data_IF_174709001961
#
_entry.id   IF_174709001961
#
_cell.length_a   1.000
_cell.length_b   1.000
_cell.length_c   1.000
_cell.angle_alpha   90.00
_cell.angle_beta   90.00
_cell.angle_gamma   90.00
#
_symmetry.space_group_name_H-M   'P 1'
#
loop_
_entity.id
_entity.type
_entity.pdbx_description
1 polymer ?
#
# COMPACT_ATOMS: atom_id res chain seq x y z
N UNK A 1 -4.77 -26.68 9.76
CA UNK A 1 -3.47 -25.82 9.50
C UNK A 1 -4.43 -24.17 9.54
N UNK A 2 -3.83 -23.17 10.26
CA UNK A 2 -4.59 -21.84 9.82
C UNK A 2 -3.71 -21.00 9.18
N UNK A 3 -4.09 -20.45 7.99
CA UNK A 3 -3.67 -19.73 6.61
C UNK A 3 -4.38 -19.17 6.09
N UNK A 4 -5.04 -17.89 6.94
CA UNK A 4 -6.30 -17.35 6.35
C UNK A 4 -5.49 -15.53 6.26
N UNK A 5 -4.25 -15.67 6.88
CA UNK A 5 -4.04 -14.17 6.56
C UNK A 5 -4.11 -13.56 7.97
N UNK A 6 -3.93 -12.20 7.65
CA UNK A 6 -3.79 -11.05 8.96
C UNK A 6 -5.29 -10.40 9.50
N UNK A 7 -5.13 -9.66 10.17
CA UNK A 7 -6.21 -8.65 10.67
C UNK A 7 -6.39 -7.06 9.95
N UNK A 8 -5.91 -7.28 9.31
CA UNK A 8 -5.83 -5.97 8.76
C UNK A 8 -7.08 -5.00 8.47
N UNK A 9 -7.90 -5.81 8.25
CA UNK A 9 -9.57 -5.53 7.43
C UNK A 9 -10.39 -5.69 8.54
N UNK A 10 -10.01 -5.70 9.74
CA UNK A 10 -11.10 -5.95 10.82
C UNK A 10 -11.32 -4.95 11.59
N UNK A 11 -11.86 -4.22 11.67
CA UNK A 11 -12.00 -3.09 12.86
C UNK A 11 -11.98 -3.46 14.36
N UNK A 12 -12.45 -4.60 15.02
CA UNK A 12 -12.96 -4.82 15.88
C UNK A 12 -11.30 -5.21 16.27
N UNK A 13 -10.70 -6.14 15.67
CA UNK A 13 -9.29 -6.37 16.28
C UNK A 13 -8.51 -5.42 15.74
N UNK A 14 -8.55 -4.45 15.34
CA UNK A 14 -7.03 -3.69 15.41
C UNK A 14 -8.28 -2.53 16.43
N UNK A 15 -9.04 -2.34 16.78
CA UNK A 15 -9.55 -1.84 18.04
C UNK A 15 -9.18 -2.26 19.54
N UNK A 16 -8.81 -3.62 19.51
CA UNK A 16 -8.32 -4.58 20.71
C UNK A 16 -6.91 -4.00 20.56
N UNK A 17 -6.19 -4.82 19.47
CA UNK A 17 -5.42 -4.60 19.30
C UNK A 17 -4.01 -3.63 18.74
N UNK A 18 -4.76 -2.85 17.63
CA UNK A 18 -3.72 -1.49 17.31
C UNK A 18 -4.38 -0.02 18.67
N UNK A 19 -3.81 0.72 18.10
CA UNK A 19 -3.77 2.00 18.28
C UNK A 19 -5.11 2.76 17.79
N UNK A 20 -5.99 3.46 18.63
CA UNK A 20 -7.25 3.97 18.07
C UNK A 20 -7.33 4.86 16.78
N UNK A 21 -6.39 5.48 16.50
CA UNK A 21 -6.00 6.10 14.83
C UNK A 21 -6.51 5.67 13.81
N UNK A 22 -5.46 3.66 14.31
CA UNK A 22 -5.50 2.68 12.94
C UNK A 22 -6.39 2.47 12.78
N UNK A 23 -7.67 1.76 13.86
CA UNK A 23 -8.97 1.26 13.60
C UNK A 23 -9.68 1.45 12.67
N UNK A 24 -9.61 3.20 12.32
CA UNK A 24 -10.50 3.64 11.46
C UNK A 24 -9.86 3.43 9.64
N UNK A 25 -8.63 3.06 9.87
CA UNK A 25 -7.96 3.34 8.48
C UNK A 25 -8.19 1.79 7.96
N UNK A 26 -8.59 2.29 6.53
CA UNK A 26 -8.84 1.14 5.74
C UNK A 26 -7.88 -0.08 5.22
N UNK A 27 -8.15 -0.92 5.05
CA UNK A 27 -6.94 -2.27 4.62
C UNK A 27 -6.64 -2.07 3.73
N UNK A 28 -5.72 -2.55 3.13
CA UNK A 28 -5.35 -2.77 1.18
C UNK A 28 -6.70 -3.77 0.77
N UNK A 29 -6.00 -4.52 1.95
CA UNK A 29 -6.96 -6.26 1.18
C UNK A 29 -8.34 -6.30 2.65
N UNK A 30 -9.43 -5.61 2.20
CA UNK A 30 -10.71 -6.03 3.13
C UNK A 30 -10.87 -7.58 3.46
N UNK A 31 -10.35 -8.22 2.71
CA UNK A 31 -10.85 -9.38 3.16
C UNK A 31 -9.71 -10.27 4.38
N UNK A 32 -9.00 -9.40 4.75
CA UNK A 32 -7.85 -10.05 5.66
C UNK A 32 -8.55 -9.80 6.83
N UNK A 33 -9.68 -10.15 7.28
CA UNK A 33 -10.85 -10.06 8.72
C UNK A 33 -10.18 -10.73 9.88
N UNK A 34 -9.38 -11.15 9.64
CA UNK A 34 -8.30 -11.88 10.96
C UNK A 34 -9.02 -13.21 11.59
N UNK A 35 -9.81 -13.89 10.68
CA UNK A 35 -10.70 -15.11 10.83
C UNK A 35 -9.95 -16.41 11.20
N UNK A 36 -8.61 -16.49 10.85
CA UNK A 36 -7.91 -17.66 11.28
C UNK A 36 -7.07 -16.90 12.74
N UNK A 37 -7.16 -16.02 13.12
CA UNK A 37 -6.45 -15.47 14.45
C UNK A 37 -7.98 -15.70 15.78
N UNK A 38 -8.88 -15.18 14.57
CA UNK A 38 -10.06 -15.91 15.74
C UNK A 38 -10.19 -17.27 16.05
N UNK A 39 -10.27 -18.48 14.84
CA UNK A 39 -10.10 -19.69 15.40
C UNK A 39 -8.89 -20.10 16.30
N UNK A 40 -7.91 -19.38 16.02
CA UNK A 40 -6.90 -19.37 16.82
C UNK A 40 -7.08 -19.29 18.55
N UNK A 41 -7.57 -17.87 18.25
CA UNK A 41 -8.03 -17.90 19.65
C UNK A 41 -9.00 -18.54 20.59
N UNK A 42 -10.20 -18.94 20.16
CA UNK A 42 -11.09 -19.75 20.08
C UNK A 42 -10.92 -21.14 20.54
N UNK A 43 -9.65 -21.64 20.04
CA UNK A 43 -9.23 -22.96 20.71
C UNK A 43 -7.71 -22.52 21.62
N UNK A 44 -7.77 -21.78 22.28
CA UNK A 44 -7.20 -20.94 23.95
C UNK A 44 -5.43 -20.58 23.05
N UNK A 45 -5.29 -20.52 22.02
CA UNK A 45 -4.29 -19.74 21.26
C UNK A 45 -4.16 -18.74 21.57
N UNK A 46 -2.78 -17.82 21.59
CA UNK A 46 -2.39 -16.62 21.89
C UNK A 46 -2.18 -15.51 20.99
N UNK A 47 -1.64 -14.47 20.59
CA UNK A 47 -1.74 -13.41 19.86
C UNK A 47 -0.41 -12.77 20.60
N UNK A 48 0.59 -12.88 19.64
CA UNK A 48 1.81 -12.03 19.82
C UNK A 48 2.28 -10.62 18.68
N UNK A 49 2.32 -9.92 19.51
CA UNK A 49 3.03 -8.86 18.82
C UNK A 49 1.55 -7.64 17.88
N UNK A 50 0.44 -8.33 18.52
CA UNK A 50 -0.48 -7.30 18.07
C UNK A 50 -0.79 -6.17 17.98
N UNK A 51 0.17 -5.14 18.63
CA UNK A 51 -0.03 -4.14 18.74
C UNK A 51 0.85 -3.27 17.87
N UNK A 52 1.56 -4.60 17.13
CA UNK A 52 2.29 -3.70 16.51
C UNK A 52 2.03 -3.85 14.75
N UNK A 53 1.11 -2.91 14.54
CA UNK A 53 0.72 -2.35 12.84
C UNK A 53 1.91 -1.90 12.76
N UNK A 54 2.25 -1.97 11.56
CA UNK A 54 2.94 -0.94 10.35
C UNK A 54 2.10 -0.44 9.53
N UNK A 55 2.05 0.69 9.57
CA UNK A 55 1.40 1.57 8.97
C UNK A 55 0.99 3.23 9.49
N UNK A 56 -0.02 3.56 8.62
CA UNK A 56 -0.46 3.78 8.20
C UNK A 56 0.44 3.90 6.51
N UNK A 57 0.25 3.73 5.24
CA UNK A 57 1.02 3.95 3.85
C UNK A 57 0.21 4.47 3.16
N UNK A 58 0.79 5.21 2.33
CA UNK A 58 -0.03 5.63 1.66
C UNK A 58 0.56 5.28 0.08
N UNK A 59 -0.96 4.85 -0.43
CA UNK A 59 -0.85 4.31 -1.82
C UNK A 59 -1.79 5.01 -2.95
N UNK A 60 -1.57 4.96 -3.82
CA UNK A 60 -2.31 5.41 -4.49
C UNK A 60 -3.44 4.46 -5.20
N UNK A 61 -5.11 5.06 -5.00
CA UNK A 61 -6.34 4.54 -4.94
C UNK A 61 -6.27 2.95 -6.43
N UNK A 62 -6.42 2.01 -6.18
CA UNK A 62 -6.78 1.19 -7.34
C UNK A 62 -7.64 1.49 -8.76
N UNK A 63 -7.32 1.36 -9.38
CA UNK A 63 -8.18 1.66 -10.95
C UNK A 63 -9.98 1.16 -10.54
N UNK A 64 -10.90 1.60 -10.40
CA UNK A 64 -12.31 1.62 -10.61
C UNK A 64 -12.41 -0.10 -10.81
N UNK A 65 -11.72 -0.21 -12.71
CA UNK A 65 -12.03 -1.30 -13.37
C UNK A 65 -10.74 -2.03 -13.37
N UNK A 66 -10.16 -3.08 -13.17
CA UNK A 66 -9.22 -4.32 -13.09
C UNK A 66 -9.13 -4.30 -14.80
N UNK A 67 -7.95 -4.12 -14.88
CA UNK A 67 -7.57 -4.51 -16.09
C UNK A 67 -7.78 -5.62 -16.58
N UNK A 68 -8.64 -6.28 -18.29
CA UNK A 68 -8.95 -7.39 -18.31
C UNK A 68 -8.05 -8.52 -18.27
N UNK A 69 -6.22 -8.29 -18.21
CA UNK A 69 -5.45 -9.35 -17.88
C UNK A 69 -5.25 -9.78 -16.79
N UNK A 70 -5.95 -8.65 -15.79
CA UNK A 70 -5.93 -9.47 -14.39
C UNK A 70 -6.83 -10.27 -14.05
N UNK A 71 -7.86 -10.70 -14.97
CA UNK A 71 -9.23 -11.59 -15.14
C UNK A 71 -8.39 -12.98 -15.80
N UNK A 72 -7.30 -12.85 -16.24
CA UNK A 72 -6.98 -14.12 -17.18
C UNK A 72 -6.63 -15.30 -16.05
N UNK A 73 -7.24 -16.58 -16.45
CA UNK A 73 -6.69 -17.48 -15.65
C UNK A 73 -5.81 -18.01 -15.41
N UNK A 74 -5.22 -19.02 -14.22
CA UNK A 74 -3.94 -19.07 -14.37
C UNK A 74 -3.65 -20.51 -14.79
N UNK A 75 -3.46 -20.35 -16.14
CA UNK A 75 -3.62 -21.63 -17.48
C UNK A 75 -2.02 -21.70 -17.36
N UNK A 76 -1.60 -23.04 -17.77
CA UNK A 76 -0.45 -23.51 -18.08
C UNK A 76 0.38 -22.85 -18.79
N UNK A 77 -0.53 -22.41 -20.53
CA UNK A 77 -0.24 -22.23 -21.44
C UNK A 77 -0.16 -20.77 -21.28
N UNK A 78 -1.01 -19.43 -20.55
CA UNK A 78 -1.06 -18.63 -20.64
C UNK A 78 0.44 -17.53 -19.66
N UNK A 79 0.58 -18.77 -18.61
CA UNK A 79 1.52 -18.54 -17.75
C UNK A 79 3.06 -19.20 -18.33
N UNK A 80 2.94 -19.65 -19.16
CA UNK A 80 4.37 -20.58 -19.91
C UNK A 80 4.51 -19.51 -21.08
N UNK A 81 3.48 -18.90 -21.66
CA UNK A 81 3.62 -17.87 -22.58
C UNK A 81 4.17 -16.49 -21.95
N UNK A 82 3.67 -16.18 -20.80
CA UNK A 82 4.18 -14.53 -19.92
C UNK A 82 5.21 -14.86 -19.60
N UNK A 83 5.63 -16.33 -19.30
CA UNK A 83 6.78 -17.12 -18.51
C UNK A 83 8.10 -16.94 -19.76
N UNK A 84 7.99 -17.06 -21.17
CA UNK A 84 8.83 -17.13 -22.39
C UNK A 84 9.27 -15.69 -22.61
N UNK A 85 8.08 -14.78 -22.40
CA UNK A 85 7.83 -13.25 -23.09
C UNK A 85 8.99 -12.36 -22.16
N UNK A 86 8.69 -12.75 -20.73
CA UNK A 86 9.85 -12.36 -19.89
C UNK A 86 10.99 -12.45 -19.99
N UNK A 87 11.32 -13.83 -20.11
CA UNK A 87 12.44 -14.39 -20.76
C UNK A 87 13.30 -14.15 -22.21
N UNK A 88 12.60 -13.35 -23.65
CA UNK A 88 13.00 -13.64 -24.45
C UNK A 88 12.94 -12.17 -25.30
N UNK A 89 11.59 -11.78 -25.26
CA UNK A 89 11.36 -10.32 -25.40
C UNK A 89 11.96 -8.95 -24.47
N UNK A 90 12.40 -8.17 -25.80
CA UNK A 90 13.49 -7.18 -25.49
C UNK A 90 12.62 -6.26 -23.99
N UNK A 91 13.06 -5.41 -23.18
CA UNK A 91 12.74 -4.55 -22.02
C UNK A 91 12.18 -3.42 -22.89
N UNK A 92 12.30 -2.79 -23.92
CA UNK A 92 11.72 -1.84 -24.53
C UNK A 92 9.98 -2.43 -24.83
N UNK A 93 9.87 -3.64 -25.12
CA UNK A 93 8.71 -3.73 -25.66
C UNK A 93 7.84 -4.52 -24.65
N UNK A 94 8.22 -4.88 -23.42
CA UNK A 94 7.53 -5.37 -22.19
C UNK A 94 7.65 -4.60 -21.44
N UNK A 95 8.31 -3.57 -20.97
CA UNK A 95 7.79 -2.76 -20.00
C UNK A 95 6.58 -1.62 -19.95
N UNK A 96 6.31 -1.38 -21.77
CA UNK A 96 4.73 -0.42 -21.66
C UNK A 96 3.86 -1.12 -21.40
N UNK A 97 3.25 -2.70 -21.45
CA UNK A 97 3.21 -3.59 -20.79
C UNK A 97 2.94 -4.29 -19.72
N UNK A 98 3.94 -4.10 -19.04
CA UNK A 98 4.32 -4.74 -17.93
C UNK A 98 3.72 -2.96 -16.82
N UNK A 99 3.83 -2.20 -17.00
CA UNK A 99 3.66 -0.86 -16.41
C UNK A 99 2.16 -0.33 -16.22
N UNK A 100 1.25 -1.08 -17.11
CA UNK A 100 -0.09 -0.85 -16.89
C UNK A 100 -0.52 -2.10 -15.86
N UNK A 101 0.27 -2.91 -15.23
CA UNK A 101 -0.01 -3.97 -14.48
C UNK A 101 0.90 -3.39 -12.77
N UNK A 102 2.07 -2.84 -13.12
CA UNK A 102 2.71 -2.31 -11.88
C UNK A 102 2.27 -1.21 -11.24
N UNK A 103 1.91 -0.47 -12.06
CA UNK A 103 1.49 1.40 -11.67
C UNK A 103 -0.38 1.09 -10.79
N UNK A 104 -0.78 0.50 -10.56
CA UNK A 104 -1.99 -0.21 -9.61
C UNK A 104 -1.72 -0.04 -8.43
N UNK A 105 -0.70 -0.24 -7.50
CA UNK A 105 -0.83 -0.11 -6.20
C UNK A 105 0.63 0.56 -5.74
N UNK A 106 0.74 1.33 -6.39
CA UNK A 106 2.23 1.55 -5.84
C UNK A 106 1.73 2.88 -4.89
N UNK A 107 3.11 3.25 -4.07
CA UNK A 107 3.11 3.99 -2.60
C UNK A 107 4.32 5.38 -3.82
N UNK A 108 3.70 6.35 -3.72
CA UNK A 108 4.23 7.46 -3.68
C UNK A 108 5.67 7.46 -2.71
N UNK A 109 6.83 8.03 -3.28
CA UNK A 109 8.09 7.98 -2.33
C UNK A 109 8.51 9.66 -1.64
N UNK A 110 9.02 9.49 -0.43
CA UNK A 110 8.92 10.44 0.24
C UNK A 110 9.95 11.60 -0.52
N UNK A 111 10.57 11.50 -1.57
CA UNK A 111 11.53 12.62 -2.39
C UNK A 111 11.10 13.14 -2.92
N UNK A 112 9.39 12.91 -3.17
CA UNK A 112 8.04 13.84 -4.33
C UNK A 112 8.02 14.92 -2.96
N UNK A 113 7.87 14.30 -1.96
CA UNK A 113 7.58 15.38 -1.07
C UNK A 113 8.81 16.39 -0.28
N UNK A 114 10.09 15.57 -0.27
CA UNK A 114 11.57 16.95 0.14
C UNK A 114 11.86 17.64 -1.92
N UNK A 115 11.03 17.20 -2.86
CA UNK A 115 11.17 18.21 -3.90
C UNK A 115 10.46 19.49 -4.19
N UNK A 116 9.58 19.51 -2.82
CA UNK A 116 8.55 20.47 -3.11
C UNK A 116 7.02 20.25 -3.44
N UNK A 117 6.90 18.80 -3.73
CA UNK A 117 5.29 18.74 -3.52
C UNK A 117 4.21 18.58 -2.39
N UNK A 118 3.39 19.09 -2.48
CA UNK A 118 2.42 19.43 -1.19
C UNK A 118 1.68 18.41 -1.54
N UNK A 119 0.69 18.00 -0.07
CA UNK A 119 -0.54 17.57 -0.19
C UNK A 119 -1.65 17.88 -0.03
N UNK A 120 -2.93 18.22 -0.34
CA UNK A 120 -4.27 18.55 -0.46
C UNK A 120 -5.17 17.27 -0.04
N UNK A 121 -5.96 18.11 0.49
CA UNK A 121 -7.50 16.96 0.78
C UNK A 121 -8.40 16.97 -0.17
N UNK A 122 -9.48 15.94 0.16
CA UNK A 122 -10.62 15.82 -1.11
C UNK A 122 -11.71 17.25 -0.89
N UNK A 123 -10.97 18.30 -0.43
CA UNK A 123 -11.78 19.89 -0.54
C UNK A 123 -10.84 20.59 -1.30
N UNK A 124 -9.71 19.94 -1.41
CA UNK A 124 -8.15 21.12 -1.66
C UNK A 124 -7.53 21.79 -0.69
N UNK A 125 -7.87 21.76 0.28
CA UNK A 125 -7.20 22.28 1.25
C UNK A 125 -5.96 21.40 1.60
N UNK A 126 -4.64 22.63 2.00
CA UNK A 126 -3.49 21.94 2.27
C UNK A 126 -3.60 21.16 3.50
N UNK A 127 -2.75 20.01 3.59
CA UNK A 127 -2.54 19.33 4.72
C UNK A 127 -1.95 19.71 5.15
N UNK A 128 -1.54 19.91 6.79
CA UNK A 128 -1.06 20.38 7.49
C UNK A 128 -0.24 18.75 8.13
N UNK A 129 0.78 19.04 8.42
CA UNK A 129 1.71 17.98 8.82
C UNK A 129 2.08 17.64 10.27
N UNK A 130 2.25 18.74 10.97
CA UNK A 130 1.92 19.20 12.09
C UNK A 130 3.23 18.10 13.18
N UNK A 131 3.88 17.93 12.22
CA UNK A 131 5.06 17.00 12.74
C UNK A 131 5.09 15.63 12.79
N UNK A 132 3.89 15.48 12.33
CA UNK A 132 3.57 14.04 11.68
C UNK A 132 4.36 13.66 10.79
N UNK A 133 4.21 12.36 9.72
CA UNK A 133 4.13 11.73 8.83
C UNK A 133 3.85 12.25 7.65
N UNK A 134 3.91 11.71 6.60
CA UNK A 134 2.87 12.09 5.32
C UNK A 134 1.92 10.79 4.97
N UNK A 135 1.93 10.02 5.97
CA UNK A 135 0.91 8.81 6.12
C UNK A 135 0.14 8.81 6.95
N UNK A 136 0.51 9.32 8.10
CA UNK A 136 -0.50 9.76 9.45
C UNK A 136 -1.36 10.76 9.12
N UNK A 137 -0.56 12.23 8.20
CA UNK A 137 -1.19 13.19 8.04
C UNK A 137 -2.47 12.60 7.60
N UNK A 138 -2.38 12.28 6.54
CA UNK A 138 -3.71 11.72 5.35
C UNK A 138 -4.22 10.53 6.42
N UNK A 139 -3.94 9.75 6.66
CA UNK A 139 -4.73 8.83 7.66
C UNK A 139 -5.55 9.05 8.67
N UNK A 140 -5.09 10.60 9.35
CA UNK A 140 -6.13 11.21 9.91
C UNK A 140 -6.76 12.12 9.55
N UNK A 141 -7.25 12.22 8.48
CA UNK A 141 -8.40 12.67 7.72
C UNK A 141 -9.26 12.02 7.20
N UNK A 142 -10.70 12.31 7.32
CA UNK A 142 -11.91 12.09 7.53
C UNK A 142 -11.91 10.79 6.43
N UNK A 143 -11.81 10.93 4.97
CA UNK A 143 -11.89 9.95 4.10
C UNK A 143 -10.56 9.56 3.99
N UNK A 144 -9.13 9.45 4.70
CA UNK A 144 -7.95 8.90 4.62
C UNK A 144 -7.36 9.37 3.13
N UNK A 145 -7.78 10.23 2.45
CA UNK A 145 -7.29 10.42 0.70
C UNK A 145 -6.95 11.81 0.96
N UNK A 146 -5.74 11.99 -0.13
CA UNK A 146 -5.13 13.31 -0.54
C UNK A 146 -4.83 13.24 -2.23
N UNK A 147 -4.17 14.43 -2.64
CA UNK A 147 -3.50 14.45 -3.61
C UNK A 147 -2.58 15.24 -3.67
N UNK A 148 -1.07 14.56 -4.24
CA UNK A 148 0.12 15.48 -3.97
C UNK A 148 0.10 16.02 -5.33
N UNK A 149 0.15 17.85 -4.72
CA UNK A 149 0.44 18.65 -5.63
C UNK A 149 1.34 19.46 -5.88
N UNK A 150 1.98 19.31 -7.33
CA UNK A 150 3.60 20.24 -7.03
C UNK A 150 3.66 21.05 -8.53
N UNK A 151 4.57 21.39 -8.97
CA UNK A 151 4.94 22.21 -10.19
C UNK A 151 6.27 22.06 -11.02
N UNK A 152 5.88 22.60 -12.30
CA UNK A 152 6.76 22.17 -13.42
C UNK A 152 8.55 21.65 -13.26
N UNK A 153 8.57 22.26 -12.22
CA UNK A 153 9.88 22.44 -11.79
C UNK A 153 10.31 20.87 -11.00
N UNK A 154 9.21 20.46 -9.93
CA UNK A 154 9.08 19.04 -8.91
C UNK A 154 8.91 18.02 -10.59
N UNK A 155 8.10 18.34 -11.24
CA UNK A 155 7.65 17.73 -12.25
C UNK A 155 8.75 17.24 -13.06
N UNK A 156 9.62 17.84 -13.58
CA UNK A 156 10.59 17.48 -14.05
C UNK A 156 11.54 17.13 -13.72
N UNK A 157 11.78 16.68 -12.37
CA UNK A 157 12.81 15.85 -11.78
C UNK A 157 12.45 14.30 -11.68
N UNK A 158 11.10 14.19 -11.54
CA UNK A 158 10.48 13.41 -11.46
C UNK A 158 10.17 12.41 -12.95
N UNK A 159 10.77 13.09 -13.67
CA UNK A 159 11.18 12.21 -15.25
C UNK A 159 12.00 11.13 -15.60
N UNK A 160 13.11 11.28 -14.67
CA UNK A 160 13.62 10.28 -15.18
C UNK A 160 14.85 10.40 -13.77
N UNK A 161 15.92 8.98 -13.99
CA UNK A 161 16.72 8.55 -12.94
C UNK A 161 17.84 9.88 -12.13
N UNK A 162 18.05 10.44 -11.15
CA UNK A 162 17.85 9.69 -9.72
C UNK A 162 16.41 9.71 -8.88
N UNK A 163 15.44 10.03 -9.60
CA UNK A 163 14.15 10.44 -8.91
C UNK A 163 13.01 10.16 -9.73
N UNK A 164 12.38 9.43 -8.73
CA UNK A 164 10.96 8.30 -9.20
C UNK A 164 10.00 8.71 -8.47
N UNK A 165 8.86 8.71 -9.02
CA UNK A 165 7.57 8.56 -8.13
C UNK A 165 7.57 7.67 -7.14
N UNK A 166 7.60 6.32 -7.95
CA UNK A 166 7.46 4.51 -7.25
C UNK A 166 8.11 4.24 -7.77
N UNK A 167 8.91 2.63 -6.79
CA UNK A 167 8.93 1.56 -6.60
C UNK A 167 8.16 0.34 -7.33
N UNK A 168 8.65 0.10 -8.39
CA UNK A 168 8.19 -1.09 -9.11
C UNK A 168 8.78 -2.78 -8.90
N UNK A 169 8.14 -3.44 -8.06
CA UNK A 169 8.90 -4.44 -7.61
C UNK A 169 9.52 -5.45 -8.89
N UNK A 170 10.46 -6.10 -9.31
CA UNK A 170 10.88 -6.91 -10.59
C UNK A 170 10.73 -5.95 -11.82
N UNK A 171 10.91 -5.06 -12.09
CA UNK A 171 10.51 -3.98 -13.15
C UNK A 171 11.43 -3.27 -13.45
N UNK A 172 11.25 -1.99 -12.79
CA UNK A 172 12.32 -0.74 -12.70
C UNK A 172 11.20 0.17 -11.67
N UNK A 173 11.86 1.68 -11.93
CA UNK A 173 11.32 2.73 -11.19
C UNK A 173 10.39 3.46 -11.95
N UNK A 174 9.21 3.66 -11.65
CA UNK A 174 7.86 4.16 -12.14
C UNK A 174 8.48 5.63 -12.21
N UNK A 175 8.15 6.33 -13.23
CA UNK A 175 8.17 7.93 -13.49
C UNK A 175 6.83 8.58 -13.72
N UNK A 176 6.77 10.19 -13.58
CA UNK A 176 5.58 10.64 -13.94
C UNK A 176 4.65 10.28 -15.07
N UNK A 177 5.99 10.49 -16.13
CA UNK A 177 5.40 9.90 -17.46
C UNK A 177 4.69 8.55 -17.80
N UNK A 178 5.00 7.82 -17.20
CA UNK A 178 4.32 6.35 -16.66
C UNK A 178 2.78 6.90 -16.22
N UNK A 179 2.44 7.46 -15.03
CA UNK A 179 1.48 7.68 -14.58
C UNK A 179 0.50 7.86 -15.56
N UNK A 180 1.33 9.03 -16.66
CA UNK A 180 0.63 10.01 -17.44
C UNK A 180 0.00 8.96 -18.59
N UNK A 181 0.96 7.95 -18.73
CA UNK A 181 0.23 6.70 -20.20
C UNK A 181 -0.66 5.84 -19.38
N UNK A 182 -0.17 5.79 -17.93
CA UNK A 182 -1.11 3.80 -17.82
C UNK A 182 -1.76 4.58 -16.54
N UNK A 183 -2.25 5.51 -16.13
CA UNK A 183 -2.79 6.07 -14.63
C UNK A 183 -3.80 7.36 -14.92
N UNK A 184 -3.79 7.55 -15.99
CA UNK A 184 -5.07 8.82 -16.11
C UNK A 184 -5.77 8.86 -15.20
N UNK A 185 -6.16 8.13 -14.46
CA UNK A 185 -7.37 8.58 -13.37
C UNK A 185 -6.88 9.23 -12.20
N UNK A 186 -5.27 8.93 -12.26
CA UNK A 186 -4.66 9.56 -11.04
C UNK A 186 -3.63 10.81 -11.57
N UNK A 187 -3.48 10.83 -12.67
CA UNK A 187 -2.01 11.97 -13.33
C UNK A 187 -3.13 12.88 -14.11
N UNK A 188 -3.07 13.91 -13.15
CA UNK A 188 -3.73 15.33 -13.66
C UNK A 188 -2.78 16.66 -13.95
N UNK A 189 -3.36 17.19 -14.79
CA UNK A 189 -1.96 18.36 -15.18
C UNK A 189 -2.97 19.82 -15.47
N UNK A 190 -2.71 20.99 -15.21
CA UNK A 190 -3.44 22.01 -15.49
C UNK A 190 -2.65 23.38 -15.66
N UNK A 191 -3.04 23.81 -16.69
CA UNK A 191 -2.12 25.38 -17.27
C UNK A 191 -2.50 26.45 -16.11
N UNK A 192 -3.41 26.12 -15.40
CA UNK A 192 -3.58 27.14 -14.29
C UNK A 192 -4.60 26.22 -13.15
N UNK A 193 -4.15 26.81 -12.02
CA UNK A 193 -5.04 26.05 -10.56
C UNK A 193 -6.46 26.30 -10.80
N UNK A 194 -7.10 26.89 -11.49
CA UNK A 194 -8.33 26.51 -12.12
C UNK A 194 -8.99 25.40 -12.32
N UNK A 195 -8.12 25.03 -13.41
CA UNK A 195 -7.92 23.84 -14.33
C UNK A 195 -7.68 22.95 -13.66
N UNK A 196 -6.28 22.94 -12.53
CA UNK A 196 -6.05 21.77 -12.22
C UNK A 196 -7.74 21.10 -10.96
N UNK A 197 -8.26 22.57 -10.67
CA UNK A 197 -8.90 22.30 -9.39
C UNK A 197 -10.02 21.52 -9.96
N UNK A 198 -10.34 21.59 -11.28
CA UNK A 198 -11.79 21.31 -12.01
C UNK A 198 -11.24 19.89 -12.30
N UNK A 199 -10.10 19.15 -12.72
CA UNK A 199 -9.73 18.07 -12.77
C UNK A 199 -9.90 17.21 -11.72
N UNK A 200 -9.49 17.94 -10.62
CA UNK A 200 -9.02 17.47 -9.48
C UNK A 200 -11.48 17.29 -8.58
N UNK A 201 -12.03 18.56 -9.07
CA UNK A 201 -13.01 18.00 -8.86
C UNK A 201 -13.25 18.93 -7.33
N UNK A 202 -11.98 19.73 -6.70
CA UNK A 202 -11.87 20.31 -5.84
C UNK A 202 -12.51 22.32 -5.96
N UNK A 203 -12.73 22.49 -5.21
CA UNK A 203 -12.90 24.11 -5.09
C UNK A 203 -11.86 24.87 -5.34
N UNK A 204 -11.54 25.66 -6.43
CA UNK A 204 -10.77 26.27 -6.93
C UNK A 204 -9.79 27.44 -6.28
N UNK A 205 -10.94 27.98 -5.14
CA UNK A 205 -10.14 29.45 -4.77
C UNK A 205 -9.66 28.50 -3.53
N UNK A 206 -10.11 27.77 -2.88
CA UNK A 206 -9.87 26.87 -1.82
C UNK A 206 -8.37 25.92 -2.26
N UNK A 207 -7.71 25.45 -3.39
CA UNK A 207 -6.83 24.97 -3.76
C UNK A 207 -5.50 26.40 -4.18
N UNK A 208 -6.17 27.61 -4.67
CA UNK A 208 -5.45 28.61 -4.60
C UNK A 208 -4.73 29.16 -3.34
N UNK A 209 -5.68 29.10 -2.46
CA UNK A 209 -5.01 29.80 -1.06
C UNK A 209 -4.01 28.49 -0.38
N UNK A 210 -4.70 27.36 -0.53
CA UNK A 210 -3.56 26.40 -0.24
C UNK A 210 -2.15 26.39 -1.04
N UNK A 211 -2.42 26.44 -2.39
CA UNK A 211 -0.83 26.72 -2.71
C UNK A 211 -0.47 27.93 -2.82
N UNK A 212 -1.17 29.16 -2.34
CA UNK A 212 -0.14 29.90 -1.28
C UNK A 212 0.24 29.91 -0.07
N UNK A 213 -0.51 29.52 0.82
CA UNK A 213 0.02 28.94 1.75
C UNK A 213 1.42 27.92 1.82
N UNK A 214 1.32 27.19 1.11
CA UNK A 214 2.75 26.29 1.01
C UNK A 214 3.98 26.84 0.26
N UNK A 215 3.73 27.39 -0.70
CA UNK A 215 4.52 28.64 -1.31
C UNK A 215 5.15 29.58 -0.44
N UNK A 216 5.41 29.82 0.64
CA UNK A 216 5.82 30.82 1.24
C UNK A 216 5.51 32.30 0.68
N UNK A 217 4.26 32.78 1.74
CA UNK A 217 3.85 34.41 1.58
C UNK A 217 4.23 35.20 0.49
N UNK A 218 4.71 35.33 -0.46
CA UNK A 218 4.88 36.26 -2.13
C UNK A 218 4.80 36.25 -2.89
N UNK A 219 4.44 34.55 -3.47
CA UNK A 219 4.36 34.25 -4.97
C UNK A 219 3.25 33.90 -5.12
N UNK A 220 2.04 33.88 -4.33
CA UNK A 220 0.85 32.90 -4.90
C UNK A 220 -0.37 34.25 -4.72
N UNK A 221 -0.17 35.21 -4.72
CA UNK A 221 -1.27 35.91 -4.87
C UNK A 221 -1.28 36.60 -7.01
N UNK A 222 -0.23 35.98 -7.67
CA UNK A 222 -0.51 35.57 -9.01
C UNK A 222 -1.28 34.32 -9.02
N UNK A 223 -2.14 34.52 -9.76
CA UNK A 223 -2.68 33.15 -10.06
C UNK A 223 -2.31 32.51 -11.48
N UNK A 224 -1.19 33.30 -12.41
CA UNK A 224 -0.36 32.58 -13.04
C UNK A 224 0.99 31.90 -12.04
N UNK A 225 1.29 30.26 -12.46
CA UNK A 225 2.18 29.57 -12.23
C UNK A 225 3.17 30.12 -12.81
N UNK A 226 4.80 29.05 -12.74
CA UNK A 226 5.99 29.31 -13.87
C UNK A 226 5.68 28.09 -14.33
N UNK A 227 4.17 27.93 -15.35
CA UNK A 227 4.42 26.60 -16.06
C UNK A 227 3.20 25.83 -15.68
N UNK A 228 2.68 24.76 -15.86
CA UNK A 228 1.64 23.86 -15.46
C UNK A 228 1.80 23.64 -14.18
N UNK A 229 0.82 22.75 -13.46
CA UNK A 229 0.72 22.47 -12.05
C UNK A 229 0.28 21.08 -12.74
N UNK A 230 0.90 20.01 -11.97
CA UNK A 230 0.30 18.63 -11.97
C UNK A 230 -0.77 18.09 -10.70
N UNK A 231 -1.01 17.12 -10.10
CA UNK A 231 -1.56 16.41 -8.91
C UNK A 231 -1.60 14.89 -9.61
N UNK A 232 -0.62 14.05 -8.16
CA UNK A 232 -1.16 12.66 -8.49
C UNK A 232 -1.70 11.96 -7.52
N UNK A 233 -3.04 11.67 -7.83
CA UNK A 233 -3.77 10.96 -6.87
C UNK A 233 -5.45 10.51 -7.64
N UNK A 234 -6.50 10.06 -6.53
CA UNK A 234 -6.92 9.88 -5.28
C UNK A 234 -5.04 8.81 -4.94
N UNK A 235 -4.49 9.33 -3.76
CA UNK A 235 -3.65 8.35 -2.54
C UNK A 235 -4.43 8.56 -1.03
N UNK A 236 -4.09 7.18 -0.95
CA UNK A 236 -4.70 6.94 0.22
C UNK A 236 -3.91 6.35 1.45
N UNK A 237 -4.41 6.43 2.58
CA UNK A 237 -3.86 6.04 3.57
C UNK A 237 -4.35 4.67 4.13
N UNK A 238 -3.93 3.58 3.94
CA UNK A 238 -3.97 2.08 4.01
C UNK A 238 -3.12 1.49 5.05
N UNK A 239 -3.62 0.49 6.32
CA UNK A 239 -3.12 -0.83 6.68
C UNK A 239 -2.82 -1.93 5.81
N UNK A 240 -1.63 -1.66 5.15
CA UNK A 240 -1.46 -2.68 4.18
C UNK A 240 -1.18 -4.35 5.01
N UNK A 241 -0.60 -4.23 6.12
CA UNK A 241 -0.45 -5.71 6.72
C UNK A 241 -0.31 -4.95 8.62
N UNK A 242 -0.60 -6.44 9.24
CA UNK A 242 -0.22 -6.47 10.22
C UNK A 242 0.50 -7.55 10.77
N UNK A 243 1.47 -7.22 12.22
CA UNK A 243 2.57 -7.99 12.18
C UNK A 243 2.03 -8.71 13.34
N UNK A 244 0.98 -8.40 14.08
CA UNK A 244 0.42 -9.44 15.02
C UNK A 244 -0.15 -11.35 14.48
N UNK A 245 0.32 -12.19 15.36
CA UNK A 245 -0.28 -13.31 14.85
C UNK A 245 -0.41 -14.16 15.98
N UNK A 246 -0.81 -15.54 15.49
CA UNK A 246 -0.61 -16.89 16.71
C UNK A 246 0.66 -16.66 17.34
N UNK A 247 1.16 -17.08 18.39
CA UNK A 247 2.35 -17.39 19.39
C UNK A 247 2.06 -19.21 18.73
N UNK A 248 3.19 -19.25 18.22
CA UNK A 248 3.74 -20.80 17.34
C UNK A 248 4.82 -21.37 18.04
N UNK A 249 5.38 -22.47 18.16
CA UNK A 249 6.28 -23.45 18.49
C UNK A 249 7.68 -23.43 17.01
N UNK A 250 8.47 -24.48 16.89
CA UNK A 250 9.35 -24.35 16.24
C UNK A 250 9.37 -24.96 15.30
N UNK A 251 7.77 -25.80 15.47
CA UNK A 251 7.43 -26.70 14.59
C UNK A 251 6.05 -25.93 13.90
N UNK A 252 5.55 -25.03 14.17
CA UNK A 252 4.91 -24.03 13.96
C UNK A 252 3.25 -24.78 14.23
N UNK A 253 3.57 -25.37 15.99
CA UNK A 253 2.05 -25.90 16.52
C UNK A 253 1.67 -24.48 16.86
N UNK A 254 0.10 -24.11 17.13
CA UNK A 254 -0.27 -22.65 17.84
C UNK A 254 0.20 -23.37 19.19
N UNK A 255 0.48 -22.18 20.12
CA UNK A 255 0.99 -22.17 21.58
C UNK A 255 -0.57 -21.80 22.26
N UNK A 256 -0.61 -22.20 23.78
CA UNK A 256 -1.72 -21.87 24.27
C UNK A 256 -0.86 -20.76 25.37
N UNK A 257 -1.40 -20.27 26.38
CA UNK A 257 -1.19 -19.26 27.25
C UNK A 257 -0.31 -19.35 28.31
N UNK A 258 0.15 -21.12 28.49
CA UNK A 258 1.23 -21.89 29.20
C UNK A 258 2.52 -22.09 28.30
N UNK A 259 2.21 -21.63 26.66
CA UNK A 259 3.34 -21.67 25.96
C UNK A 259 3.02 -23.90 25.87
N UNK A 260 2.13 -24.11 25.54
CA UNK A 260 1.79 -25.27 25.05
C UNK A 260 1.44 -25.24 23.98
N UNK A 261 1.82 -26.31 23.07
CA UNK A 261 1.30 -26.54 22.19
C UNK A 261 -0.48 -26.96 22.22
N UNK A 262 -1.42 -26.59 21.40
CA UNK A 262 -2.10 -27.36 21.00
C UNK A 262 -2.43 -28.27 20.08
N UNK A 263 -2.72 -29.30 20.52
CA UNK A 263 -2.58 -30.31 19.75
C UNK A 263 -3.63 -30.32 18.38
N UNK A 264 -2.28 -30.91 16.96
CA UNK A 264 -3.34 -30.90 15.68
C UNK A 264 -3.19 -29.25 15.15
N UNK A 265 -3.41 -28.29 16.03
CA UNK A 265 -3.23 -26.67 15.40
C UNK A 265 -2.47 -26.42 15.49
N UNK A 266 -2.10 -25.79 13.47
CA UNK A 266 -0.37 -25.30 13.28
C UNK A 266 -1.36 -23.73 12.72
N UNK A 267 -0.41 -23.16 12.29
CA UNK A 267 -0.56 -21.53 11.94
C UNK A 267 0.88 -21.67 11.11
N UNK A 268 0.45 -20.61 9.79
CA UNK A 268 1.69 -20.19 8.83
C UNK A 268 1.10 -18.85 8.35
N UNK A 269 2.04 -18.08 7.87
CA UNK A 269 1.83 -16.84 7.37
C UNK A 269 1.76 -15.51 8.43
N UNK A 270 0.66 -15.00 8.04
CA UNK A 270 0.27 -13.89 8.90
C UNK A 270 -0.18 -14.92 10.33
N UNK A 271 -1.03 -15.66 10.31
CA UNK A 271 -1.76 -16.02 11.01
C UNK A 271 -0.70 -17.19 12.69
N UNK A 272 0.65 -17.21 11.61
CA UNK A 272 1.79 -18.00 11.94
C UNK A 272 3.09 -16.74 12.74
N UNK A 273 2.52 -15.51 12.21
CA UNK A 273 3.72 -14.80 13.09
C UNK A 273 3.91 -14.28 14.04
N UNK A 274 3.29 -14.44 15.01
CA UNK A 274 3.25 -13.68 16.45
C UNK A 274 4.97 -14.21 17.11
N UNK A 275 5.63 -13.07 17.51
CA UNK A 275 6.71 -13.41 18.22
C UNK A 275 7.68 -13.42 16.32
N UNK A 276 7.14 -12.97 15.50
CA UNK A 276 8.71 -12.73 14.24
C UNK A 276 7.85 -10.87 14.00
N UNK A 277 9.15 -10.21 14.21
CA UNK A 277 9.06 -9.04 12.95
C UNK A 277 9.91 -8.80 11.86
N UNK A 278 8.96 -8.79 10.79
CA UNK A 278 9.48 -8.67 9.39
C UNK A 278 9.69 -7.22 9.29
N UNK A 279 10.50 -6.50 9.23
CA UNK A 279 11.04 -5.26 8.65
C UNK A 279 11.30 -5.21 7.40
N UNK A 280 11.69 -6.39 6.40
CA UNK A 280 12.59 -5.93 5.09
C UNK A 280 11.27 -6.73 3.86
N UNK A 281 11.99 -5.82 2.62
CA UNK A 281 10.57 -6.00 1.73
C UNK A 281 10.96 -7.73 1.59
N UNK A 282 9.73 -7.66 1.33
CA UNK A 282 9.24 -9.59 0.68
C UNK A 282 9.34 -10.24 2.11
N UNK A 283 10.22 -10.06 2.70
CA UNK A 283 10.28 -10.67 4.01
C UNK A 283 8.51 -11.58 4.49
N UNK A 284 7.53 -11.05 4.71
CA UNK A 284 6.01 -11.43 4.30
C UNK A 284 5.82 -12.79 3.17
N UNK A 285 6.47 -12.16 2.39
CA UNK A 285 6.38 -13.18 1.09
C UNK A 285 7.37 -14.72 1.37
N UNK A 286 7.77 -14.30 1.43
CA UNK A 286 9.71 -15.46 2.09
C UNK A 286 9.20 -15.74 3.66
N UNK A 287 8.20 -15.72 4.21
CA UNK A 287 7.66 -16.19 5.58
C UNK A 287 6.51 -17.04 5.16
N UNK A 288 5.88 -16.55 4.15
CA UNK A 288 4.32 -17.01 4.08
C UNK A 288 4.60 -18.94 3.39
N UNK A 289 5.61 -18.39 2.57
CA UNK A 289 6.50 -19.68 1.39
C UNK A 289 6.76 -20.74 2.44
N UNK A 290 8.29 -20.28 3.30
CA UNK A 290 8.36 -20.98 4.40
C UNK A 290 7.91 -21.59 5.35
N UNK A 291 7.27 -21.20 6.20
CA UNK A 291 6.30 -21.36 6.92
C UNK A 291 4.95 -22.32 6.65
N UNK A 292 4.25 -21.81 5.53
CA UNK A 292 3.22 -22.83 4.88
C UNK A 292 3.74 -24.11 4.49
N UNK A 293 5.42 -24.29 4.23
CA UNK A 293 5.50 -25.56 3.66
C UNK A 293 5.97 -26.00 5.07
N UNK A 294 6.25 -26.00 6.13
CA UNK A 294 7.26 -26.40 7.93
C UNK A 294 5.72 -26.59 8.05
N UNK A 295 4.87 -25.71 8.38
CA UNK A 295 3.40 -26.05 8.83
C UNK A 295 2.53 -27.17 8.05
N UNK A 296 2.68 -27.40 6.72
CA UNK A 296 1.90 -28.90 6.39
C UNK A 296 2.71 -29.52 6.44
N UNK A 297 3.84 -29.17 6.13
CA UNK A 297 4.52 -30.64 6.28
C UNK A 297 4.67 -31.29 8.03
N UNK A 298 4.29 -30.68 9.01
CA UNK A 298 4.64 -31.31 10.30
C UNK A 298 2.92 -31.39 10.88
N UNK A 299 1.78 -30.70 10.03
CA UNK A 299 0.93 -31.16 10.38
C UNK A 299 0.47 -32.46 9.81
N UNK A 300 0.92 -33.25 8.69
CA UNK A 300 0.44 -34.29 7.92
C UNK A 300 1.24 -35.55 9.05
N UNK A 301 2.53 -34.91 9.52
CA UNK A 301 2.94 -35.94 10.19
C UNK A 301 2.50 -36.21 11.38
N UNK A 302 1.85 -35.02 11.87
CA UNK A 302 1.01 -35.36 13.32
C UNK A 302 -0.21 -36.38 13.02
N UNK A 303 -0.84 -36.23 11.98
CA UNK A 303 -1.87 -37.08 11.69
C UNK A 303 -1.51 -38.74 11.50
N UNK A 304 -0.77 -38.73 10.96
CA UNK A 304 -0.13 -40.61 10.91
C UNK A 304 0.21 -40.82 11.73
N UNK A 305 0.17 -40.38 13.84
CA UNK A 305 0.56 -40.90 14.66
C UNK A 305 -0.95 -41.20 15.55
#
# INVERSE_FOLDING_TARGET
MLAAGDFAGSPALKTHYATAPLATVDAMNPASTGDGILLGLAAGGVVRNGDHLRGPFLRFVPPAKPHWLQRLPPHPLVTGLMAWAYRHVPPSLLRPVLMRFVTTSLAPEAAIFRAGATLVDTAGRLIDLAGRNVHDAVAALPDSMAYIVFDVRTAKLFTSWPNFVSTAPGVAYAYLDDYRRTRADIFHEGATVAELAAKLRVDARTLADSMAAAGGGDKAASQVTDGPLYALGPAKAYVVFTNGGLDVSLRLEVLDSNGAPIPGLFAAGSNGQGGLLLEGHGHHLMWAFASGRLAGRHAAYASAR
#
